data_IF_711671450743
#
_entry.id   IF_711671450743
#
_cell.length_a   1.000
_cell.length_b   1.000
_cell.length_c   1.000
_cell.angle_alpha   90.00
_cell.angle_beta   90.00
_cell.angle_gamma   90.00
#
_symmetry.space_group_name_H-M   'P 1'
#
loop_
_entity.id
_entity.type
_entity.pdbx_description
1 polymer ?
#
# COMPACT_ATOMS: atom_id res chain seq x y z
N UNK A 1 17.06 16.29 8.60
CA UNK A 1 16.53 15.06 9.51
C UNK A 1 15.03 14.62 9.54
N UNK A 2 14.88 13.56 8.89
CA UNK A 2 13.36 13.46 9.02
C UNK A 2 12.39 13.19 9.81
N UNK A 3 11.32 13.90 9.37
CA UNK A 3 9.71 13.68 10.39
C UNK A 3 9.63 12.30 10.77
N UNK A 4 9.72 11.98 11.88
CA UNK A 4 9.32 10.53 12.23
C UNK A 4 8.57 10.04 12.23
N UNK A 5 7.27 10.82 12.02
CA UNK A 5 6.02 10.84 11.56
C UNK A 5 6.30 10.37 10.30
N UNK A 6 6.48 11.54 9.68
CA UNK A 6 6.20 10.80 8.05
C UNK A 6 7.20 9.35 7.25
N UNK A 7 8.21 9.06 8.48
CA UNK A 7 8.96 8.03 8.11
C UNK A 7 8.25 6.68 8.43
N UNK A 8 7.26 7.03 9.24
CA UNK A 8 6.90 5.79 10.05
C UNK A 8 5.18 5.11 8.96
N UNK A 9 5.24 6.60 8.16
CA UNK A 9 3.93 6.15 7.46
C UNK A 9 4.23 5.71 6.14
N UNK A 10 5.83 6.16 5.83
CA UNK A 10 5.75 5.68 4.49
C UNK A 10 6.26 4.48 4.58
N UNK A 11 6.80 3.98 6.08
CA UNK A 11 7.54 2.37 6.23
C UNK A 11 5.96 1.71 6.04
N UNK A 12 4.88 1.96 6.77
CA UNK A 12 3.66 1.60 6.85
C UNK A 12 3.02 1.10 5.48
N UNK A 13 3.28 2.26 4.78
CA UNK A 13 3.11 2.25 3.20
C UNK A 13 3.43 1.05 2.69
N UNK A 14 4.67 0.93 2.70
CA UNK A 14 5.46 0.03 2.03
C UNK A 14 5.31 -1.45 2.93
N UNK A 15 5.13 -1.77 4.13
CA UNK A 15 4.52 -2.92 4.79
C UNK A 15 3.22 -3.34 4.51
N UNK A 16 2.41 -2.27 3.82
CA UNK A 16 0.58 -2.17 3.25
C UNK A 16 1.09 -2.89 1.29
N UNK A 17 1.98 -2.14 0.83
CA UNK A 17 2.21 -2.68 -0.17
C UNK A 17 3.03 -4.09 -0.58
N UNK A 18 3.77 -4.27 0.17
CA UNK A 18 4.10 -5.80 0.37
C UNK A 18 3.14 -6.97 1.22
N UNK A 19 2.37 -6.50 1.57
CA UNK A 19 1.35 -7.29 2.00
C UNK A 19 0.07 -7.88 1.07
N UNK A 20 0.10 -6.71 0.32
CA UNK A 20 -1.29 -6.57 -1.03
C UNK A 20 -0.01 -7.48 -2.06
N UNK A 21 1.11 -7.06 -2.74
CA UNK A 21 1.73 -8.02 -3.37
C UNK A 21 2.22 -9.59 -3.19
N UNK A 22 2.20 -10.02 -1.66
CA UNK A 22 2.03 -11.30 -0.79
C UNK A 22 0.64 -11.92 -1.17
N UNK A 23 -0.56 -11.20 -1.32
CA UNK A 23 -1.66 -11.87 -1.11
C UNK A 23 -1.94 -12.22 -2.48
N UNK A 24 -1.38 -11.03 -3.56
CA UNK A 24 -2.13 -11.46 -4.79
C UNK A 24 -0.88 -12.36 -5.30
N UNK A 25 -0.20 -12.51 -5.42
CA UNK A 25 1.05 -13.57 -5.54
C UNK A 25 0.27 -15.24 -5.12
N UNK A 26 -0.01 -15.14 -3.98
CA UNK A 26 -0.72 -16.36 -3.55
C UNK A 26 -1.23 -16.76 -3.80
N UNK A 27 -2.75 -15.62 -4.60
CA UNK A 27 -3.73 -16.11 -4.89
C UNK A 27 -3.53 -15.96 -6.41
N UNK A 28 -2.46 -16.64 -7.14
CA UNK A 28 -2.59 -16.28 -8.45
C UNK A 28 -2.70 -14.98 -9.54
N UNK A 29 -2.97 -14.07 -8.60
CA UNK A 29 -3.85 -13.12 -9.62
C UNK A 29 -2.39 -12.06 -10.22
N UNK A 30 -2.87 -11.31 -11.08
CA UNK A 30 -1.56 -10.35 -11.89
C UNK A 30 -1.58 -9.33 -10.75
N UNK A 31 0.28 -9.19 -10.98
CA UNK A 31 0.34 -7.74 -9.88
C UNK A 31 0.49 -6.83 -10.63
N UNK A 32 -0.11 -5.82 -10.48
CA UNK A 32 -0.37 -4.65 -11.35
C UNK A 32 -0.25 -3.64 -10.51
N UNK A 33 0.24 -2.48 -10.99
CA UNK A 33 -0.17 -1.35 -9.84
C UNK A 33 -1.60 -1.15 -9.38
N UNK A 34 -2.28 -1.30 -10.07
CA UNK A 34 -4.12 -1.04 -10.31
C UNK A 34 -4.78 -2.21 -8.95
N UNK A 35 -3.86 -3.29 -9.56
CA UNK A 35 -4.44 -4.64 -8.31
C UNK A 35 -3.64 -4.30 -6.89
N UNK A 36 -2.07 -4.02 -6.71
CA UNK A 36 -1.94 -3.80 -5.77
C UNK A 36 -2.98 -2.61 -4.76
N UNK A 37 -3.09 -1.58 -5.40
CA UNK A 37 -3.86 -0.77 -4.87
C UNK A 37 -5.46 -1.10 -4.26
N UNK A 38 -6.21 -1.47 -5.30
CA UNK A 38 -6.75 -2.42 -5.03
C UNK A 38 -6.83 -3.27 -3.40
N UNK A 39 -5.86 -4.15 -3.75
CA UNK A 39 -5.50 -5.08 -2.55
C UNK A 39 -5.32 -4.55 -1.21
N UNK A 40 -4.67 -3.34 -1.60
CA UNK A 40 -4.55 -2.25 -0.07
C UNK A 40 -5.82 -1.99 0.13
N UNK A 41 -6.96 -1.29 -0.57
CA UNK A 41 -7.89 -0.84 0.26
C UNK A 41 -8.67 -2.16 0.45
N UNK A 42 -8.83 -3.66 -0.12
CA UNK A 42 -9.38 -4.49 0.47
C UNK A 42 -9.10 -4.95 2.47
N UNK A 43 -7.47 -4.83 2.34
CA UNK A 43 -6.85 -5.24 3.29
C UNK A 43 -7.10 -4.27 4.27
N UNK A 44 -7.18 -2.78 3.90
CA UNK A 44 -7.22 -1.90 4.38
C UNK A 44 -8.56 -1.59 5.44
N UNK A 45 -8.80 -0.94 6.90
CA UNK A 45 -9.90 -0.69 7.96
C UNK A 45 -10.11 0.36 7.85
N UNK A 46 -8.95 1.24 7.28
CA UNK A 46 -9.41 3.04 7.35
C UNK A 46 -8.25 3.21 6.29
N UNK A 47 -9.43 3.97 5.00
CA UNK A 47 -9.37 4.37 4.17
C UNK A 47 -8.59 5.51 4.36
N UNK A 48 -8.90 6.37 5.40
CA UNK A 48 -8.22 7.25 5.67
C UNK A 48 -7.06 7.87 6.42
N UNK A 49 -6.07 6.71 6.44
CA UNK A 49 -5.19 6.54 7.19
C UNK A 49 -3.90 7.00 5.76
N UNK A 50 -2.79 7.76 6.82
CA UNK A 50 -2.01 8.08 5.75
C UNK A 50 -1.43 7.09 4.70
N UNK A 51 -0.44 6.49 5.78
CA UNK A 51 -0.26 5.45 4.67
C UNK A 51 -0.63 4.66 3.91
N UNK A 52 -1.94 4.59 3.88
CA UNK A 52 -2.80 4.16 2.42
C UNK A 52 -2.94 5.03 1.42
N UNK A 53 -3.14 5.98 2.29
CA UNK A 53 -2.67 7.40 1.03
C UNK A 53 -1.32 7.70 0.12
N UNK A 54 -0.59 7.07 0.88
CA UNK A 54 0.96 7.81 0.35
C UNK A 54 1.15 6.47 -0.62
N UNK A 55 0.50 5.00 -0.19
CA UNK A 55 0.51 3.47 -1.25
C UNK A 55 -0.38 4.03 -2.54
N UNK A 56 -1.53 4.26 -2.07
CA UNK A 56 -2.28 4.71 -3.30
C UNK A 56 -2.13 6.12 -4.46
N UNK A 57 -1.12 6.69 -3.94
CA UNK A 57 -0.95 7.78 -4.88
C UNK A 57 0.43 7.38 -5.51
N UNK A 58 1.43 6.95 -4.28
CA UNK A 58 2.98 6.33 -5.50
C UNK A 58 1.98 5.21 -6.57
N UNK A 59 1.26 3.89 -6.29
CA UNK A 59 0.48 2.91 -7.32
C UNK A 59 -0.43 3.71 -8.26
N UNK A 60 -1.11 5.23 -8.14
CA UNK A 60 -1.77 5.11 -8.77
C UNK A 60 -1.45 5.99 -10.28
N UNK A 61 0.07 6.56 -9.78
CA UNK A 61 1.10 7.45 -10.53
C UNK A 61 1.39 6.53 -11.38
N UNK A 62 1.70 5.35 -10.95
CA UNK A 62 3.19 4.07 -12.06
C UNK A 62 2.12 4.14 -13.23
#
# INVERSE_FOLDING_TARGET
MGNGFEEQAYEAACIAMGAAVWQLVSSKEAVTPEAIANMIMKLSERRDDLAVSIALSVLLQA
#
